data_IF_272078015774
#
_entry.id   IF_272078015774
#
_cell.length_a   1.000
_cell.length_b   1.000
_cell.length_c   1.000
_cell.angle_alpha   90.00
_cell.angle_beta   90.00
_cell.angle_gamma   90.00
#
_symmetry.space_group_name_H-M   'P 1'
#
loop_
_entity.id
_entity.type
_entity.pdbx_description
1 polymer ?
#
# COMPACT_ATOMS: atom_id res chain seq x y z
N UNK A 1 -14.68 -13.93 4.96
CA UNK A 1 -14.94 -13.02 6.38
C UNK A 1 -13.53 -12.22 6.22
N UNK A 2 -12.33 -12.88 6.31
CA UNK A 2 -11.54 -11.54 5.73
C UNK A 2 -11.50 -10.49 5.06
N UNK A 3 -12.31 -10.67 3.57
CA UNK A 3 -12.56 -9.54 3.12
C UNK A 3 -13.88 -8.23 3.77
N UNK A 4 -14.22 -8.57 4.86
CA UNK A 4 -14.90 -8.04 5.68
C UNK A 4 -14.25 -7.19 6.74
N UNK A 5 -13.11 -7.91 6.80
CA UNK A 5 -12.15 -7.70 8.36
C UNK A 5 -11.58 -6.26 7.50
N UNK A 6 -10.45 -6.59 6.53
CA UNK A 6 -9.60 -5.67 5.68
C UNK A 6 -10.69 -4.45 4.85
N UNK A 7 -11.94 -4.92 4.65
CA UNK A 7 -12.38 -3.61 4.38
C UNK A 7 -12.90 -2.79 5.52
N UNK A 8 -13.31 -3.25 6.84
CA UNK A 8 -13.35 -2.19 7.64
C UNK A 8 -11.93 -1.70 8.31
N UNK A 9 -11.13 -2.47 8.27
CA UNK A 9 -9.73 -1.51 8.94
C UNK A 9 -9.17 -0.45 7.65
N UNK A 10 -9.48 -1.00 6.31
CA UNK A 10 -8.99 0.16 5.16
C UNK A 10 -9.91 1.56 5.32
N UNK A 11 -11.11 1.02 5.98
CA UNK A 11 -12.13 2.51 5.87
C UNK A 11 -11.90 3.15 7.06
N UNK A 12 -10.73 2.41 8.18
CA UNK A 12 -10.57 3.29 9.26
C UNK A 12 -9.32 3.66 8.95
N UNK A 13 -9.14 4.07 8.23
CA UNK A 13 -7.36 4.51 7.60
C UNK A 13 -6.46 3.26 7.65
N UNK A 14 -6.57 2.13 7.44
CA UNK A 14 -5.74 1.01 7.14
C UNK A 14 -5.17 0.46 8.75
N UNK A 15 -5.87 1.00 9.91
CA UNK A 15 -5.34 0.79 11.03
C UNK A 15 -6.24 0.89 12.11
N UNK A 16 -7.04 -0.40 13.24
CA UNK A 16 -7.97 -0.03 14.08
C UNK A 16 -7.27 -0.64 15.18
N UNK A 17 -7.96 -0.22 16.40
CA UNK A 17 -8.01 -1.22 17.86
C UNK A 17 -8.88 -2.16 17.34
N UNK A 18 -7.84 -3.59 18.04
CA UNK A 18 -8.07 -4.95 18.06
C UNK A 18 -9.97 -5.17 19.11
N UNK A 19 -9.53 -4.20 20.38
CA UNK A 19 -10.93 -4.35 20.86
C UNK A 19 -11.99 -3.99 20.20
N UNK A 20 -12.24 -2.65 19.73
CA UNK A 20 -12.76 -2.09 19.05
C UNK A 20 -13.44 -3.39 17.09
N UNK A 21 -12.54 -3.76 16.45
CA UNK A 21 -12.61 -4.48 15.67
C UNK A 21 -13.25 -5.77 16.18
N UNK A 22 -13.22 -6.44 17.49
CA UNK A 22 -14.12 -7.23 18.12
C UNK A 22 -15.77 -7.01 17.95
N UNK A 23 -15.08 -5.88 18.52
CA UNK A 23 -16.96 -5.43 19.14
C UNK A 23 -17.91 -5.43 17.91
N UNK A 24 -17.01 -4.48 16.90
CA UNK A 24 -17.87 -4.23 15.70
C UNK A 24 -18.39 -5.52 14.55
N UNK A 25 -17.43 -6.29 14.35
CA UNK A 25 -17.50 -7.31 13.27
C UNK A 25 -17.54 -8.94 14.29
N UNK A 26 -17.06 -9.20 15.71
CA UNK A 26 -17.16 -10.31 16.12
C UNK A 26 -17.22 -10.50 17.29
N UNK A 27 -18.33 -9.97 17.88
CA UNK A 27 -18.97 -9.55 19.65
C UNK A 27 -18.56 -11.47 19.96
N UNK A 28 -17.39 -11.56 21.28
CA UNK A 28 -17.39 -12.73 21.65
C UNK A 28 -16.21 -13.59 21.09
N UNK A 29 -15.58 -13.60 20.13
CA UNK A 29 -14.37 -14.42 19.36
C UNK A 29 -13.13 -13.86 19.86
N UNK A 30 -11.74 -14.38 19.89
CA UNK A 30 -10.89 -14.41 20.02
C UNK A 30 -9.92 -13.83 19.00
N UNK A 31 -9.13 -12.54 18.98
CA UNK A 31 -8.59 -11.74 18.06
C UNK A 31 -7.27 -12.59 17.49
N UNK A 32 -7.00 -13.44 18.07
CA UNK A 32 -5.88 -14.39 17.11
C UNK A 32 -6.81 -15.55 16.86
N UNK A 33 -7.68 -15.55 16.47
CA UNK A 33 -8.29 -16.87 15.45
C UNK A 33 -9.25 -16.16 14.27
N UNK A 34 -9.53 -14.69 14.83
CA UNK A 34 -9.60 -13.84 13.38
C UNK A 34 -8.89 -13.17 13.01
N UNK A 35 -7.75 -12.94 13.43
CA UNK A 35 -6.52 -12.41 12.82
C UNK A 35 -5.78 -13.47 12.27
N UNK A 36 -5.64 -14.97 12.08
CA UNK A 36 -4.62 -15.50 12.20
C UNK A 36 -3.90 -15.61 10.62
N UNK A 37 -4.16 -14.53 9.32
CA UNK A 37 -3.49 -14.48 8.37
C UNK A 37 -2.55 -13.26 8.56
N UNK A 38 -1.43 -13.86 8.50
CA UNK A 38 -0.29 -13.07 8.74
C UNK A 38 0.54 -11.93 7.24
N UNK A 39 -0.27 -12.70 6.28
CA UNK A 39 -0.02 -11.84 5.01
C UNK A 39 -1.24 -10.47 4.40
N UNK A 40 -2.56 -10.77 5.41
CA UNK A 40 -3.44 -9.78 5.43
C UNK A 40 -3.31 -8.76 5.96
N UNK A 41 -2.81 -9.48 7.81
CA UNK A 41 -3.01 -8.58 8.91
C UNK A 41 -1.57 -8.37 9.62
N UNK A 42 -1.47 -7.41 10.42
CA UNK A 42 -0.60 -8.09 10.90
C UNK A 42 -0.83 -7.02 12.70
N UNK A 43 -0.30 -7.90 13.85
CA UNK A 43 -1.04 -7.22 14.90
C UNK A 43 0.41 -6.17 15.15
N UNK A 44 0.30 -5.07 16.30
CA UNK A 44 1.04 -4.03 16.60
C UNK A 44 0.31 -3.69 17.79
N UNK A 45 1.72 -3.54 18.91
CA UNK A 45 1.70 -2.69 19.74
C UNK A 45 1.76 -1.08 19.64
N UNK A 46 0.99 -0.15 20.33
CA UNK A 46 1.21 0.86 19.99
C UNK A 46 0.93 1.54 21.68
N UNK A 47 1.55 2.26 22.66
CA UNK A 47 1.27 2.48 24.03
C UNK A 47 0.41 1.60 24.63
N UNK A 48 0.60 0.14 24.64
CA UNK A 48 0.03 -0.82 25.35
C UNK A 48 -1.41 -1.44 24.97
N UNK A 49 -1.65 -0.74 23.55
CA UNK A 49 -2.49 -1.19 22.92
C UNK A 49 -2.49 -2.00 21.64
N UNK A 50 -3.17 -2.71 21.79
CA UNK A 50 -2.92 -3.54 20.54
C UNK A 50 -3.99 -3.34 19.26
N UNK A 51 -3.34 -3.47 17.79
CA UNK A 51 -4.30 -2.62 16.69
C UNK A 51 -3.78 -3.75 15.63
N UNK A 52 -4.48 -3.59 14.57
CA UNK A 52 -4.51 -4.67 13.80
C UNK A 52 -4.41 -3.52 12.31
N UNK A 53 -3.25 -4.21 11.64
CA UNK A 53 -3.06 -2.64 10.74
C UNK A 53 -3.33 -3.86 9.35
N UNK A 54 -3.79 -3.36 8.40
CA UNK A 54 -4.06 -4.43 6.85
C UNK A 54 -2.96 -4.24 6.53
N UNK A 55 -2.86 -5.74 5.42
CA UNK A 55 -1.21 -5.43 4.56
C UNK A 55 -1.93 -6.19 3.18
N UNK A 56 -1.36 -6.66 2.52
CA UNK A 56 -1.71 -7.13 1.20
C UNK A 56 -0.37 -7.36 0.35
N UNK A 57 0.12 -8.51 -0.46
CA UNK A 57 1.21 -8.99 -1.48
C UNK A 57 1.19 -8.31 -2.55
N UNK A 58 -0.12 -7.61 -3.22
CA UNK A 58 -0.32 -6.90 -4.41
C UNK A 58 0.61 -5.73 -3.35
N UNK A 59 1.62 -5.42 -5.26
CA UNK A 59 2.72 -4.00 -5.53
C UNK A 59 2.43 -3.54 -6.33
N UNK A 60 2.88 -2.56 -6.58
CA UNK A 60 2.52 -1.57 -7.94
C UNK A 60 3.65 -2.18 -8.97
N UNK A 61 3.51 -2.02 -10.03
CA UNK A 61 4.61 -1.91 -11.07
C UNK A 61 5.40 -1.14 -11.39
N UNK A 62 6.90 -1.02 -11.46
CA UNK A 62 7.75 0.04 -11.65
C UNK A 62 8.26 0.32 -12.80
N UNK A 63 8.10 -1.26 -13.67
CA UNK A 63 8.79 -0.91 -15.13
C UNK A 63 7.74 -0.73 -16.04
N UNK A 64 8.60 0.44 -16.93
CA UNK A 64 8.18 0.93 -18.09
C UNK A 64 7.73 -0.35 -19.22
N UNK A 65 6.99 0.40 -19.61
CA UNK A 65 6.44 -0.74 -20.92
C UNK A 65 6.31 -2.00 -20.66
N UNK A 66 5.71 -2.06 -19.54
CA UNK A 66 5.41 -4.02 -18.81
C UNK A 66 4.28 -4.55 -19.39
N UNK A 67 4.32 -5.50 -19.73
CA UNK A 67 3.35 -5.99 -20.91
C UNK A 67 2.07 -6.76 -20.16
N UNK A 68 2.39 -6.96 -18.71
CA UNK A 68 1.23 -7.28 -18.25
C UNK A 68 1.28 -8.42 -17.41
N UNK A 69 2.42 -9.21 -17.69
CA UNK A 69 2.56 -10.48 -16.93
C UNK A 69 3.45 -10.64 -15.44
N UNK A 70 3.32 -9.10 -14.91
CA UNK A 70 4.14 -9.00 -13.70
C UNK A 70 3.70 -9.34 -12.01
N UNK A 71 2.26 -9.36 -12.42
CA UNK A 71 1.80 -9.70 -11.14
C UNK A 71 1.71 -8.33 -10.27
N UNK A 72 1.99 -7.20 -10.49
CA UNK A 72 2.25 -5.45 -9.86
C UNK A 72 0.86 -5.02 -10.63
N UNK A 73 -0.09 -3.99 -10.00
CA UNK A 73 -0.47 -3.32 -10.67
C UNK A 73 0.00 -2.18 -11.28
N UNK A 74 -0.27 -1.72 -12.32
CA UNK A 74 0.21 -0.95 -13.38
C UNK A 74 -0.66 0.30 -13.30
N UNK A 75 -0.13 0.96 -12.43
CA UNK A 75 -0.58 2.77 -11.93
C UNK A 75 0.34 3.37 -11.90
N UNK A 76 0.23 4.58 -11.92
CA UNK A 76 1.11 5.82 -11.69
C UNK A 76 1.07 6.42 -10.21
N UNK A 77 1.79 5.91 -9.32
CA UNK A 77 2.26 6.20 -7.81
C UNK A 77 1.68 7.85 -7.58
N UNK A 78 1.86 8.70 -8.03
CA UNK A 78 1.30 10.23 -8.04
C UNK A 78 -0.10 9.99 -8.01
N UNK A 79 -1.13 9.63 -9.19
CA UNK A 79 -2.31 9.13 -9.20
C UNK A 79 -2.67 8.46 -8.51
N UNK A 80 -2.08 7.25 -8.01
CA UNK A 80 -2.24 6.78 -6.48
C UNK A 80 -2.53 7.63 -5.17
N UNK A 81 -2.02 8.36 -5.01
CA UNK A 81 -2.06 9.27 -4.08
C UNK A 81 -2.94 10.22 -4.04
N UNK A 82 -3.08 11.38 -4.82
CA UNK A 82 -3.76 12.05 -4.99
C UNK A 82 -4.81 12.29 -6.08
N UNK A 83 -5.34 10.97 -6.88
CA UNK A 83 -6.48 11.08 -7.98
C UNK A 83 -5.39 11.92 -9.15
N UNK A 84 -4.66 12.67 -9.22
CA UNK A 84 -4.45 13.81 -10.20
C UNK A 84 -2.54 13.21 -10.44
N UNK A 85 -1.83 13.40 -11.61
CA UNK A 85 -0.77 13.31 -11.72
C UNK A 85 -0.08 14.75 -12.72
N UNK A 86 0.84 15.32 -11.98
CA UNK A 86 1.32 16.97 -12.70
C UNK A 86 1.90 16.54 -13.77
N UNK A 87 2.88 15.33 -14.04
CA UNK A 87 3.46 14.80 -14.81
C UNK A 87 2.29 14.78 -16.88
N UNK A 88 1.46 14.55 -16.21
CA UNK A 88 0.51 14.59 -17.48
C UNK A 88 0.54 15.26 -18.07
N UNK A 89 0.32 16.26 -17.48
CA UNK A 89 0.16 17.87 -18.26
C UNK A 89 1.57 18.94 -18.63
N UNK A 90 2.73 18.02 -18.35
CA UNK A 90 3.98 18.91 -18.51
C UNK A 90 5.10 17.94 -19.53
N UNK A 91 5.10 16.86 -19.38
CA UNK A 91 5.48 15.99 -19.93
C UNK A 91 5.35 14.02 -20.48
N UNK A 92 3.97 14.17 -19.70
CA UNK A 92 3.37 12.99 -20.13
C UNK A 92 3.95 11.63 -19.11
N UNK A 93 2.91 11.10 -18.38
CA UNK A 93 3.37 10.13 -17.36
C UNK A 93 3.74 9.00 -18.03
N UNK A 94 4.87 8.57 -17.90
CA UNK A 94 5.21 6.92 -18.24
C UNK A 94 4.70 5.81 -17.83
N UNK A 95 3.42 6.34 -17.07
CA UNK A 95 2.72 4.87 -16.40
C UNK A 95 1.31 5.20 -16.46
N UNK A 96 0.54 4.51 -16.48
CA UNK A 96 -0.84 4.05 -16.46
C UNK A 96 -2.18 5.42 -15.24
N UNK A 97 -2.75 6.04 -15.98
CA UNK A 97 -3.67 6.33 -15.04
C UNK A 97 -4.87 5.98 -14.76
N UNK A 98 -5.62 4.48 -15.25
CA UNK A 98 -6.27 3.63 -15.22
C UNK A 98 -6.74 2.49 -14.09
N UNK A 99 -6.96 2.79 -13.32
CA UNK A 99 -6.77 2.16 -11.55
C UNK A 99 -7.07 0.83 -12.21
N UNK A 100 -8.91 0.86 -12.56
CA UNK A 100 -10.13 -0.36 -13.02
C UNK A 100 -9.84 -0.61 -14.28
N UNK A 101 -8.08 -0.87 -15.24
CA UNK A 101 -7.96 -1.43 -16.27
C UNK A 101 -8.25 -3.11 -16.27
N UNK A 102 -8.52 -3.57 -17.55
CA UNK A 102 -9.19 -5.20 -17.18
C UNK A 102 -7.86 -6.01 -16.44
N UNK A 103 -6.69 -5.57 -16.69
CA UNK A 103 -5.51 -6.27 -15.78
C UNK A 103 -5.89 -5.64 -14.31
N UNK A 104 -5.43 -4.78 -14.16
CA UNK A 104 -5.37 -4.27 -12.83
C UNK A 104 -7.46 -5.21 -11.82
N UNK A 105 -8.24 -5.12 -12.70
CA UNK A 105 -9.09 -5.30 -12.66
C UNK A 105 -9.40 -7.10 -11.95
N UNK A 106 -8.68 -7.79 -12.78
CA UNK A 106 -7.97 -9.15 -12.75
C UNK A 106 -7.17 -9.23 -11.48
N UNK A 107 -6.16 -8.72 -11.19
CA UNK A 107 -5.46 -8.25 -9.96
C UNK A 107 -5.93 -8.17 -8.55
N UNK A 108 -7.12 -7.20 -8.63
CA UNK A 108 -7.93 -6.33 -7.30
C UNK A 108 -8.39 -7.96 -7.11
N UNK A 109 -9.84 -8.28 -8.26
CA UNK A 109 -10.21 -9.87 -7.77
C UNK A 109 -9.52 -10.69 -7.15
N UNK A 110 -8.02 -10.94 -7.52
CA UNK A 110 -6.92 -11.83 -7.32
C UNK A 110 -6.80 -12.21 -5.60
N UNK A 111 -6.65 -10.61 -5.57
CA UNK A 111 -6.32 -10.36 -3.88
C UNK A 111 -7.54 -9.84 -2.69
N UNK A 112 -8.68 -9.77 -3.85
CA UNK A 112 -10.08 -9.77 -2.79
C UNK A 112 -10.04 -8.24 -2.47
N UNK A 113 -9.77 -7.47 -3.20
CA UNK A 113 -9.07 -5.69 -2.98
C UNK A 113 -10.47 -5.29 -3.93
N UNK A 114 -11.00 -5.70 -5.35
CA UNK A 114 -12.38 -4.90 -5.56
C UNK A 114 -13.11 -4.15 -5.25
N UNK A 115 -13.46 -4.43 -3.85
CA UNK A 115 -14.29 -3.28 -3.38
C UNK A 115 -13.29 -2.15 -2.46
N UNK A 116 -12.12 -1.75 -2.84
CA UNK A 116 -11.27 -0.59 -1.76
C UNK A 116 -11.47 0.57 -2.95
N UNK A 117 -12.28 1.76 -2.46
CA UNK A 117 -11.75 3.02 -3.17
C UNK A 117 -9.80 3.30 -3.61
N UNK A 118 -9.93 4.19 -4.44
CA UNK A 118 -8.44 4.59 -4.60
C UNK A 118 -8.09 4.71 -2.87
N UNK A 119 -8.65 5.28 -2.49
CA UNK A 119 -7.78 5.87 -1.15
C UNK A 119 -7.54 4.58 -0.15
N UNK A 120 -8.24 4.14 0.41
CA UNK A 120 -8.24 2.77 0.92
C UNK A 120 -6.97 1.64 -0.20
N UNK A 121 -6.84 1.75 -1.43
CA UNK A 121 -5.89 0.84 -1.78
C UNK A 121 -4.16 1.47 -1.56
N UNK A 122 -4.51 3.07 -1.57
CA UNK A 122 -3.23 3.95 -1.87
C UNK A 122 -2.43 3.54 -0.06
N UNK A 123 -3.71 3.57 0.72
CA UNK A 123 -3.43 3.27 2.56
C UNK A 123 -2.82 2.09 2.50
N UNK A 124 -3.55 1.07 2.12
CA UNK A 124 -2.96 -0.77 2.11
C UNK A 124 -2.18 -0.59 1.21
N UNK A 125 -1.54 -0.28 0.42
CA UNK A 125 -0.19 -0.39 -0.74
C UNK A 125 0.62 0.28 0.28
N UNK A 126 0.74 1.73 1.13
CA UNK A 126 2.04 2.56 1.62
C UNK A 126 2.02 1.64 3.20
N UNK A 127 1.21 0.91 3.48
CA UNK A 127 1.29 0.09 4.60
C UNK A 127 1.86 -1.45 4.17
N UNK A 128 1.91 -1.78 2.54
CA UNK A 128 2.67 -3.08 2.20
C UNK A 128 3.58 -3.15 1.48
N UNK A 129 3.75 -2.26 1.06
CA UNK A 129 5.23 -1.74 -0.19
C UNK A 129 6.06 -0.59 0.27
N UNK A 130 6.97 -1.18 0.71
CA UNK A 130 8.08 0.60 0.91
C UNK A 130 8.76 1.16 -0.04
N UNK A 131 8.54 0.38 -1.55
CA UNK A 131 8.96 1.38 -2.73
C UNK A 131 8.08 2.80 -2.92
N UNK A 132 6.74 2.21 -2.08
CA UNK A 132 5.65 3.38 -1.89
C UNK A 132 6.15 4.59 -0.72
N UNK A 133 7.25 4.45 -0.10
CA UNK A 133 7.81 5.31 0.71
C UNK A 133 8.07 6.53 0.29
N UNK A 134 8.80 7.41 0.33
CA UNK A 134 9.71 8.34 -0.16
C UNK A 134 11.30 8.03 -0.13
N UNK A 135 12.42 8.48 -0.79
CA UNK A 135 13.84 7.89 -0.48
C UNK A 135 14.09 8.55 0.81
N UNK A 136 14.76 7.78 1.57
CA UNK A 136 15.41 7.94 2.89
C UNK A 136 16.35 8.57 2.43
N UNK A 137 17.19 9.87 2.69
CA UNK A 137 17.98 9.88 2.12
C UNK A 137 19.30 9.46 3.30
N UNK A 138 20.50 8.87 2.40
CA UNK A 138 21.61 8.53 3.57
C UNK A 138 21.90 9.81 4.63
N UNK A 139 22.17 9.67 5.87
CA UNK A 139 22.55 10.46 6.60
C UNK A 139 24.10 11.81 5.82
N UNK A 140 23.72 13.05 5.28
CA UNK A 140 24.57 13.41 5.35
C UNK A 140 25.45 14.00 6.18
N UNK A 141 26.86 13.14 6.19
CA UNK A 141 27.87 13.23 6.99
C UNK A 141 28.79 12.73 6.65
N UNK A 142 29.36 12.66 5.70
CA UNK A 142 31.17 12.50 5.40
C UNK A 142 31.16 13.78 4.25
N UNK A 143 31.31 15.15 4.79
CA UNK A 143 32.46 15.89 3.47
C UNK A 143 33.85 15.18 3.62
N UNK A 144 33.78 14.91 2.51
CA UNK A 144 35.29 13.87 1.95
C UNK A 144 35.35 14.68 0.93
N UNK A 145 36.05 16.18 0.83
CA UNK A 145 37.07 16.68 0.07
C UNK A 145 37.76 16.22 -1.02
N UNK A 146 36.98 17.08 -2.56
CA UNK A 146 37.50 17.64 -3.63
C UNK A 146 39.22 17.21 -3.56
N UNK A 147 39.64 16.69 -4.57
CA UNK A 147 41.04 17.13 -4.50
C UNK A 147 40.76 17.45 -6.04
N UNK A 148 40.58 19.14 -6.82
CA UNK A 148 41.36 19.79 -7.17
C UNK A 148 42.26 18.87 -8.27
N UNK A 149 41.87 19.25 -9.51
CA UNK A 149 42.65 19.21 -10.85
C UNK A 149 44.15 19.68 -10.69
N UNK A 150 45.49 18.66 -10.97
CA UNK A 150 46.38 19.54 -11.23
C UNK A 150 46.94 18.56 -12.58
N UNK A 151 46.86 19.20 -13.40
CA UNK A 151 47.75 19.32 -14.63
C UNK A 151 47.82 20.84 -15.11
#
# INVERSE_FOLDING_TARGET
MEAKILKFICANQGAVDAEELMYNLFPGQSTSEVISNQSKFALCSSNGQQRVVARTNLRLCRKKGCPGSCGGLHLCKNFLYTGSCHFLQRRGCSFPHVLNSDYNQRLLIEHELEGLSRAELCTLLLQSDNSMLPAVSPPTGVLCWLPVLFS
#
